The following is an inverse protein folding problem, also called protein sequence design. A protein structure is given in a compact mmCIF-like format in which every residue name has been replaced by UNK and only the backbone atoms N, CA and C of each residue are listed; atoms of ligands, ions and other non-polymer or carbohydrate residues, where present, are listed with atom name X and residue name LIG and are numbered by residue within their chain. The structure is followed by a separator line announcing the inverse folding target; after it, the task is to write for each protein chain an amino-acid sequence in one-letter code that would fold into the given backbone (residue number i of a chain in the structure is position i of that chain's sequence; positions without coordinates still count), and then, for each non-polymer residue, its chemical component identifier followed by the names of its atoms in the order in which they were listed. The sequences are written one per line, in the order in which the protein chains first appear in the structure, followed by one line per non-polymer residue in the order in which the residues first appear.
data_IF_761920829269
#
_entry.id   IF_761920829269
#
_cell.length_a   1.000
_cell.length_b   1.000
_cell.length_c   1.000
_cell.angle_alpha   90.00
_cell.angle_beta   90.00
_cell.angle_gamma   90.00
#
_symmetry.space_group_name_H-M   'P 1'
#
loop_
_entity.id
_entity.type
_entity.pdbx_description
1 polymer ?
#
# COMPACT_ATOMS: atom_id res chain seq x y z
N UNK A 1 -3.17 10.19 -3.98
CA UNK A 1 -3.13 8.78 -3.63
C UNK A 1 -1.75 8.63 -3.61
N UNK A 2 -0.80 8.43 -2.42
CA UNK A 2 0.18 7.51 -2.52
C UNK A 2 -0.29 6.08 -2.89
N UNK A 3 1.13 5.09 -3.62
CA UNK A 3 0.56 4.14 -4.00
C UNK A 3 2.25 3.51 -4.01
N UNK A 4 2.36 2.44 -4.36
CA UNK A 4 3.54 1.46 -4.04
C UNK A 4 4.78 1.87 -3.34
N UNK A 5 5.46 2.89 -4.72
CA UNK A 5 6.80 3.55 -3.76
C UNK A 5 6.97 4.44 -2.57
N UNK A 6 5.49 5.00 -2.62
CA UNK A 6 5.20 5.49 -1.01
C UNK A 6 5.42 5.23 -0.31
N UNK A 7 4.30 3.66 -0.32
CA UNK A 7 3.89 2.70 0.97
C UNK A 7 5.59 1.76 1.42
N UNK A 8 5.95 1.54 0.30
CA UNK A 8 7.39 0.81 0.51
C UNK A 8 8.64 1.91 1.53
N UNK A 9 8.70 3.15 0.51
CA UNK A 9 8.85 3.90 1.64
C UNK A 9 8.92 4.01 3.09
N UNK A 10 7.64 4.44 3.60
CA UNK A 10 7.50 4.31 4.97
C UNK A 10 7.50 3.22 5.83
N UNK A 11 7.58 2.05 5.07
CA UNK A 11 7.87 0.94 5.63
C UNK A 11 9.12 0.60 5.25
N UNK A 12 10.26 0.90 5.00
CA UNK A 12 11.68 0.68 5.04
C UNK A 12 12.00 1.51 6.43
N UNK A 13 11.61 3.05 6.02
CA UNK A 13 12.04 4.03 7.46
C UNK A 13 11.32 3.41 8.45
N UNK A 14 10.12 3.03 8.69
CA UNK A 14 9.49 2.47 9.67
C UNK A 14 10.62 1.30 10.12
N UNK A 15 10.91 0.10 9.45
CA UNK A 15 11.64 -0.75 9.79
C UNK A 15 13.44 0.22 10.37
N UNK A 16 13.78 0.87 9.59
CA UNK A 16 14.55 1.70 10.41
C UNK A 16 14.78 2.16 11.54
N UNK A 17 13.82 2.79 11.45
CA UNK A 17 13.11 3.52 12.97
C UNK A 17 12.73 2.27 14.13
N UNK A 18 12.39 1.25 13.55
CA UNK A 18 11.98 0.27 14.57
C UNK A 18 13.55 -0.30 14.78
N UNK A 19 14.44 -0.69 14.62
CA UNK A 19 16.54 -1.27 14.29
C UNK A 19 16.79 -0.33 15.88
N UNK A 20 16.15 0.95 15.68
CA UNK A 20 16.97 1.59 17.29
C UNK A 20 16.07 1.23 18.51
N UNK A 21 15.23 1.16 18.31
CA UNK A 21 14.11 1.15 19.36
C UNK A 21 13.83 -0.59 20.16
N UNK A 22 13.34 -0.81 18.70
CA UNK A 22 13.18 -2.60 19.17
C UNK A 22 13.93 -3.72 17.50
N UNK A 23 15.22 -3.70 18.24
CA UNK A 23 16.25 -4.44 17.26
C UNK A 23 15.70 -5.73 16.96
N UNK A 24 14.69 -7.05 18.14
CA UNK A 24 14.49 -8.14 17.89
C UNK A 24 13.16 -8.00 16.82
N UNK A 25 11.70 -7.34 17.25
CA UNK A 25 11.28 -6.91 16.12
C UNK A 25 11.53 -6.60 14.46
N UNK A 26 13.02 -5.65 14.51
CA UNK A 26 13.66 -5.53 13.46
C UNK A 26 13.99 -6.20 12.86
N UNK A 27 14.79 -7.31 13.32
CA UNK A 27 15.19 -8.71 13.06
C UNK A 27 14.09 -9.78 12.18
N UNK A 28 13.03 -9.36 12.88
CA UNK A 28 12.05 -10.25 12.84
C UNK A 28 11.36 -9.90 11.38
N UNK A 29 11.77 -8.89 11.17
CA UNK A 29 11.01 -7.83 9.70
C UNK A 29 12.45 -8.43 8.43
N UNK A 30 13.36 -8.33 8.90
CA UNK A 30 14.85 -8.35 8.07
C UNK A 30 14.29 -10.21 7.48
N UNK A 31 14.13 -11.19 8.43
CA UNK A 31 14.18 -12.40 8.27
C UNK A 31 12.82 -12.52 6.97
N UNK A 32 12.19 -11.75 7.18
CA UNK A 32 11.04 -11.95 5.96
C UNK A 32 10.44 -10.66 5.71
N UNK A 33 11.39 -9.76 5.11
CA UNK A 33 11.16 -8.81 4.81
C UNK A 33 10.26 -8.31 3.64
N UNK A 34 9.89 -9.66 2.04
CA UNK A 34 9.57 -9.77 1.27
C UNK A 34 7.82 -9.59 1.80
N UNK A 35 7.29 -10.19 3.16
CA UNK A 35 6.18 -10.67 3.90
C UNK A 35 5.80 -9.56 3.95
N UNK A 36 6.92 -8.40 4.78
CA UNK A 36 6.90 -7.04 5.26
C UNK A 36 6.39 -5.86 4.09
N UNK A 37 7.25 -6.26 3.37
CA UNK A 37 7.05 -5.05 2.07
C UNK A 37 5.51 -5.47 1.45
N UNK A 38 5.48 -6.73 1.27
CA UNK A 38 3.78 -7.33 0.42
C UNK A 38 2.79 -6.65 1.61
N UNK A 39 3.07 -6.67 2.74
CA UNK A 39 2.18 -6.00 3.82
C UNK A 39 1.66 -4.93 3.19
N UNK A 40 3.02 -4.17 3.57
CA UNK A 40 2.99 -2.49 3.73
C UNK A 40 2.06 -2.05 2.25
N UNK A 41 2.37 -2.68 1.06
CA UNK A 41 1.20 -2.43 -0.36
C UNK A 41 0.12 -3.09 -0.19
N UNK A 42 0.39 -4.37 -0.15
CA UNK A 42 -1.48 -5.49 -0.31
C UNK A 42 -2.21 -5.72 0.42
N UNK A 43 -1.32 -5.42 2.30
CA UNK A 43 -2.04 -5.15 3.34
C UNK A 43 -3.63 -4.41 3.03
N UNK A 44 -3.05 -2.99 2.52
CA UNK A 44 -4.35 -2.16 2.48
C UNK A 44 -4.42 -2.16 0.87
N UNK A 45 -4.22 -1.60 -0.13
CA UNK A 45 -4.40 -1.93 -1.58
C UNK A 45 -4.82 -2.69 -2.13
N UNK A 46 -6.00 -2.93 -1.59
CA UNK A 46 -6.55 -4.20 -2.15
C UNK A 46 -7.56 -3.94 -3.75
N UNK A 47 -7.00 -2.97 -4.19
CA UNK A 47 -7.43 -2.93 -5.64
C UNK A 47 -6.70 -2.51 -6.42
N UNK A 48 -5.26 -3.09 -6.45
CA UNK A 48 -4.55 -4.09 -7.28
C UNK A 48 -4.87 -4.73 -8.56
N UNK A 49 -6.40 -4.31 -9.59
CA UNK A 49 -6.43 -4.64 -10.53
C UNK A 49 -6.57 -3.77 -12.05
N UNK A 50 -6.76 -4.54 -12.62
CA UNK A 50 -6.54 -4.01 -14.00
C UNK A 50 -7.84 -3.04 -14.30
N UNK A 51 -7.77 -2.08 -14.72
CA UNK A 51 -8.76 -0.91 -15.43
C UNK A 51 -9.38 -1.69 -16.39
N UNK A 52 -8.84 -1.76 -17.51
CA UNK A 52 -8.83 -2.58 -18.58
C UNK A 52 -8.66 -3.55 -19.60
N UNK A 53 -9.21 -4.20 -20.52
CA UNK A 53 -8.07 -5.38 -21.12
C UNK A 53 -8.29 -5.02 -22.85
N UNK A 54 -7.24 -5.22 -23.54
CA UNK A 54 -7.21 -4.92 -24.82
C UNK A 54 -7.48 -6.24 -25.47
N UNK A 55 -8.68 -6.12 -26.36
CA UNK A 55 -9.15 -7.35 -27.08
C UNK A 55 -8.41 -7.83 -28.20
N UNK A 56 -7.57 -7.45 -28.52
CA UNK A 56 -6.59 -7.53 -29.84
C UNK A 56 -5.27 -7.97 -29.11
N UNK A 57 -4.97 -7.33 -28.10
CA UNK A 57 -3.10 -8.06 -28.23
C UNK A 57 -3.43 -8.59 -26.72
N UNK A 58 -4.90 -8.78 -26.07
CA UNK A 58 -4.96 -9.39 -25.06
C UNK A 58 -4.48 -8.83 -23.16
N UNK A 59 -3.73 -7.80 -23.31
CA UNK A 59 -2.87 -6.58 -22.40
C UNK A 59 -3.85 -6.52 -21.14
N UNK A 60 -3.17 -6.12 -20.18
CA UNK A 60 -4.26 -5.77 -19.16
C UNK A 60 -3.60 -4.12 -19.10
N UNK A 61 -4.53 -3.47 -18.35
CA UNK A 61 -3.75 -2.02 -18.33
C UNK A 61 -4.65 -1.17 -17.67
N UNK A 62 -4.16 -0.14 -16.78
CA UNK A 62 -4.59 0.87 -16.00
C UNK A 62 -4.37 0.42 -14.60
N UNK A 63 -5.67 1.02 -13.54
CA UNK A 63 -5.50 0.46 -12.12
C UNK A 63 -6.41 0.69 -11.56
N UNK A 64 -7.03 0.11 -10.33
CA UNK A 64 -8.47 0.33 -9.67
C UNK A 64 -9.72 0.69 -10.30
N UNK A 65 -9.29 0.28 -11.39
CA UNK A 65 -10.61 -0.03 -12.14
C UNK A 65 -10.37 1.28 -13.31
N UNK A 66 -9.57 2.45 -13.48
CA UNK A 66 -9.11 2.93 -14.01
C UNK A 66 -8.28 2.44 -15.30
N UNK A 67 -8.45 2.94 -16.42
CA UNK A 67 -7.58 3.00 -17.72
C UNK A 67 -7.83 4.14 -18.65
N UNK A 68 -6.87 3.89 -19.39
CA UNK A 68 -6.97 5.01 -20.87
C UNK A 68 -7.80 4.27 -21.61
N UNK A 69 -8.52 5.12 -22.50
CA UNK A 69 -9.33 4.73 -23.45
C UNK A 69 -9.42 3.68 -24.65
N UNK A 70 -7.61 3.16 -24.66
CA UNK A 70 -7.09 3.45 -25.69
C UNK A 70 -5.55 2.46 -25.54
N UNK A 71 -5.58 0.78 -25.86
CA UNK A 71 -4.58 0.03 -25.45
C UNK A 71 -3.13 0.84 -26.17
N UNK A 72 -2.10 1.18 -25.30
CA UNK A 72 -0.64 1.58 -25.40
C UNK A 72 -0.47 1.27 -27.30
N UNK A 73 -0.05 -0.16 -26.97
CA UNK A 73 0.41 -0.99 -28.13
C UNK A 73 0.16 -0.74 -29.42
N UNK A 74 -1.29 -0.77 -30.06
CA UNK A 74 -2.10 -0.47 -30.76
C UNK A 74 -3.35 0.08 -31.00
N UNK A 75 -3.57 1.00 -30.10
CA UNK A 75 -4.70 1.97 -29.89
C UNK A 75 -6.34 1.37 -30.01
N UNK A 76 -5.82 0.06 -29.53
CA UNK A 76 -7.84 -0.79 -29.90
C UNK A 76 -8.49 0.28 -28.25
N UNK A 77 -9.64 0.34 -28.66
CA UNK A 77 -10.43 0.53 -27.29
C UNK A 77 -10.00 -0.57 -26.16
N UNK A 78 -9.95 -0.16 -25.03
CA UNK A 78 -9.66 -1.19 -23.94
C UNK A 78 -11.59 -1.24 -23.05
N UNK A 79 -11.75 -2.80 -23.04
CA UNK A 79 -13.20 -2.97 -22.07
C UNK A 79 -12.47 -3.02 -20.87
N UNK A 80 -13.83 -2.46 -19.97
CA UNK A 80 -13.52 -2.33 -18.45
C UNK A 80 -12.94 -3.94 -17.86
N UNK A 81 -12.54 -4.04 -16.90
CA UNK A 81 -12.20 -5.21 -16.56
C UNK A 81 -13.06 -5.70 -15.49
N UNK A 82 -13.24 -6.66 -15.38
CA UNK A 82 -14.11 -7.56 -14.41
C UNK A 82 -13.61 -8.82 -13.87
N UNK A 83 -14.00 -8.83 -12.38
CA UNK A 83 -13.59 -10.09 -12.02
C UNK A 83 -14.36 -10.79 -11.48
N UNK A 84 -14.28 -12.48 -11.92
CA UNK A 84 -15.72 -12.81 -12.03
C UNK A 84 -15.36 -13.84 -10.85
N UNK A 85 -16.31 -14.44 -9.90
CA UNK A 85 -15.86 -15.31 -8.44
C UNK A 85 -17.95 -15.80 -8.27
N UNK A 86 -17.87 -16.77 -8.23
CA UNK A 86 -19.08 -17.71 -7.71
C UNK A 86 -20.30 -16.93 -8.23
N UNK A 87 -20.49 -17.03 -10.02
CA UNK A 87 -21.28 -16.15 -10.68
C UNK A 87 -21.78 -14.87 -11.03
N UNK A 88 -20.86 -14.36 -10.25
CA UNK A 88 -20.91 -12.84 -9.68
C UNK A 88 -19.36 -12.10 -10.29
N UNK A 89 -19.74 -11.27 -11.01
CA UNK A 89 -18.67 -10.34 -11.70
C UNK A 89 -18.71 -8.99 -11.04
N UNK A 90 -17.65 -8.80 -10.53
CA UNK A 90 -17.58 -7.28 -9.75
C UNK A 90 -16.11 -6.27 -10.44
N UNK A 91 -17.03 -5.34 -10.65
CA UNK A 91 -16.10 -3.70 -11.24
C UNK A 91 -14.74 -3.70 -10.00
N UNK A 92 -13.82 -3.27 -10.71
CA UNK A 92 -12.17 -3.11 -9.48
C UNK A 92 -13.05 -1.71 -8.54
N UNK A 93 -14.09 -0.97 -8.70
CA UNK A 93 -14.70 0.01 -8.02
C UNK A 93 -15.60 -0.27 -6.75
N UNK A 94 -16.03 -1.44 -7.18
CA UNK A 94 -16.98 -2.57 -6.06
C UNK A 94 -16.51 -3.05 -5.29
N UNK A 95 -15.32 -3.59 -5.40
CA UNK A 95 -14.08 -4.44 -4.66
C UNK A 95 -13.92 -3.65 -3.73
N UNK A 96 -12.97 -2.74 -4.52
CA UNK A 96 -12.86 -1.04 -3.53
C UNK A 96 -13.53 -1.29 -2.63
N UNK A 97 -15.20 -0.52 -2.90
CA UNK A 97 -15.98 -0.24 -1.37
C UNK A 97 -16.51 -1.01 -0.81
N UNK A 98 -16.36 -2.16 -1.48
CA UNK A 98 -16.44 -3.73 -0.24
C UNK A 98 -15.15 -3.67 0.86
N UNK A 99 -13.90 -3.46 0.40
CA UNK A 99 -13.07 -3.60 1.39
C UNK A 99 -11.48 -2.72 1.86
N UNK A 100 -11.98 -1.79 1.03
CA UNK A 100 -10.78 -0.70 1.49
C UNK A 100 -11.27 0.19 2.66
N UNK A 101 -11.99 0.63 3.37
CA UNK A 101 -12.39 1.15 4.63
C UNK A 101 -12.01 0.35 5.68
N UNK A 102 -11.95 -1.49 5.33
CA UNK A 102 -11.26 -2.59 6.33
C UNK A 102 -10.29 -2.52 6.44
N UNK A 103 -9.65 -2.51 5.28
CA UNK A 103 -8.17 -2.49 5.29
C UNK A 103 -7.25 -1.22 6.13
N UNK A 104 -7.98 -0.20 5.93
CA UNK A 104 -7.34 1.49 6.71
C UNK A 104 -7.63 1.62 7.91
N UNK A 105 -8.81 0.86 8.44
CA UNK A 105 -9.29 1.10 9.58
C UNK A 105 -10.24 2.54 9.97
N UNK A 106 -9.02 3.36 9.85
CA UNK A 106 -9.53 5.06 10.04
C UNK A 106 -10.29 5.66 9.24
N UNK A 107 -10.49 5.47 7.30
CA UNK A 107 -10.61 6.24 6.71
C UNK A 107 -11.14 4.99 5.49
N UNK A 108 -12.24 5.95 4.55
CA UNK A 108 -12.31 4.59 3.14
C UNK A 108 -14.01 4.11 3.35
N UNK A 109 -13.98 3.83 4.39
CA UNK A 109 -15.43 3.19 4.84
C UNK A 109 -16.73 4.03 4.15
N UNK A 110 -17.35 2.94 3.62
CA UNK A 110 -18.91 3.38 2.67
C UNK A 110 -19.89 3.96 3.70
N UNK A 111 -20.58 4.62 3.21
CA UNK A 111 -21.98 5.51 3.80
C UNK A 111 -22.47 4.14 4.65
N UNK A 112 -22.75 4.12 6.31
CA UNK A 112 -23.74 3.31 6.88
C UNK A 112 -22.34 2.42 7.43
N UNK A 113 -21.42 2.80 7.29
CA UNK A 113 -20.07 1.75 7.73
C UNK A 113 -19.22 2.60 8.25
N UNK A 114 -19.34 3.65 8.57
CA UNK A 114 -18.12 4.39 9.31
C UNK A 114 -18.35 4.23 10.83
N UNK A 115 -19.21 3.65 11.33
CA UNK A 115 -19.14 3.46 12.35
C UNK A 115 -18.58 2.47 12.87
N UNK A 116 -17.98 1.04 12.28
CA UNK A 116 -16.91 0.52 12.11
C UNK A 116 -15.37 1.03 12.15
N UNK A 117 -15.26 2.17 12.02
CA UNK A 117 -14.06 2.85 11.46
C UNK A 117 -13.26 3.46 12.96
N UNK A 118 -12.01 3.21 13.12
CA UNK A 118 -11.15 3.74 14.57
C UNK A 118 -10.99 5.16 14.17
N UNK A 119 -10.67 5.21 15.55
CA UNK A 119 -10.07 6.52 15.93
C UNK A 119 -8.72 6.38 16.09
N UNK A 120 -7.75 7.47 15.51
CA UNK A 120 -6.45 6.93 16.06
C UNK A 120 -5.65 6.55 17.18
N UNK A 121 -6.56 6.87 18.43
CA UNK A 121 -6.08 6.33 19.57
C UNK A 121 -6.63 5.12 19.72
N UNK A 122 -7.12 4.19 18.66
CA UNK A 122 -7.59 2.82 19.16
C UNK A 122 -6.83 1.62 18.45
N UNK A 123 -5.46 2.69 17.43
CA UNK A 123 -4.95 1.86 16.54
C UNK A 123 -3.72 0.68 17.04
N UNK A 124 -3.39 0.96 18.24
CA UNK A 124 -2.40 0.34 18.79
C UNK A 124 -3.44 -1.07 19.63
N UNK A 125 -4.14 -0.94 20.31
CA UNK A 125 -4.98 -2.18 20.79
C UNK A 125 -5.69 -3.23 19.86
N UNK A 126 -5.79 -2.41 18.42
CA UNK A 126 -5.98 -3.40 17.45
C UNK A 126 -5.30 -3.87 17.00
N UNK A 127 -4.10 -3.34 16.61
CA UNK A 127 -2.87 -3.75 15.99
C UNK A 127 -2.43 -4.68 17.18
N UNK A 128 -2.40 -4.53 17.87
CA UNK A 128 -1.57 -5.96 19.40
C UNK A 128 -2.68 -6.86 19.35
N UNK A 129 -4.36 -6.72 19.54
CA UNK A 129 -5.32 -8.01 18.96
C UNK A 129 -4.79 -8.73 18.11
N UNK A 130 -4.32 -7.86 17.22
CA UNK A 130 -4.32 -8.50 15.48
C UNK A 130 -3.68 -9.48 15.73
N UNK A 131 -1.84 -9.02 16.35
CA UNK A 131 -0.63 -9.64 16.48
C UNK A 131 -0.91 -10.69 17.23
N UNK A 132 -2.03 -10.75 18.40
CA UNK A 132 -1.47 -11.86 19.73
C UNK A 132 -2.57 -13.01 18.88
N UNK A 133 -3.65 -12.61 18.29
CA UNK A 133 -4.28 -13.20 17.19
C UNK A 133 -3.26 -14.89 16.90
N UNK A 134 -2.04 -13.96 16.13
CA UNK A 134 -1.81 -14.96 15.17
C UNK A 134 -0.56 -15.55 15.70
N UNK A 135 -0.14 -15.73 17.00
CA UNK A 135 0.23 -16.50 17.63
C UNK A 135 -0.46 -17.54 18.19
N UNK A 136 -1.61 -16.82 18.38
CA UNK A 136 -2.39 -18.16 19.06
C UNK A 136 -3.31 -18.68 17.84
N UNK A 137 -3.20 -18.45 16.82
CA UNK A 137 -3.87 -19.31 15.31
C UNK A 137 -2.46 -19.86 14.57
N UNK A 138 -1.77 -19.74 14.88
CA UNK A 138 -0.58 -20.36 13.94
C UNK A 138 0.73 -20.92 14.76
N UNK A 139 1.13 -22.44 14.62
CA UNK A 139 2.40 -22.71 14.75
C UNK A 139 3.71 -22.03 14.34
N UNK A 140 3.52 -21.07 13.06
CA UNK A 140 4.51 -20.70 12.40
C UNK A 140 4.27 -19.22 12.22
N UNK A 141 4.24 -18.06 13.20
CA UNK A 141 3.19 -16.69 13.10
C UNK A 141 4.08 -15.89 12.41
N UNK A 142 5.65 -15.90 12.51
CA UNK A 142 6.43 -14.87 12.44
C UNK A 142 6.33 -14.67 10.89
N UNK A 143 5.95 -15.09 9.89
CA UNK A 143 5.99 -14.63 8.11
C UNK A 143 4.90 -13.57 8.21
N UNK A 144 3.66 -14.43 9.02
CA UNK A 144 2.18 -13.48 9.03
C UNK A 144 2.62 -12.31 9.90
N UNK A 145 3.09 -12.21 10.89
CA UNK A 145 3.46 -11.16 11.76
C UNK A 145 4.00 -9.99 10.94
N UNK A 146 5.31 -10.26 10.36
CA UNK A 146 5.75 -9.50 9.35
C UNK A 146 5.27 -8.74 8.28
N UNK A 147 4.04 -10.13 7.99
CA UNK A 147 2.69 -9.04 7.00
C UNK A 147 2.00 -8.27 7.33
N UNK A 148 1.48 -8.51 8.97
CA UNK A 148 0.75 -7.34 9.59
C UNK A 148 1.73 -6.21 9.88
N UNK A 149 2.43 -6.18 10.24
CA UNK A 149 3.89 -5.11 10.69
C UNK A 149 3.79 -3.78 9.43
N UNK A 150 3.76 -4.64 8.20
CA UNK A 150 3.31 -4.19 7.24
C UNK A 150 2.61 -3.60 6.68
N UNK A 151 1.23 -3.98 6.50
CA UNK A 151 0.04 -3.55 6.87
C UNK A 151 0.07 -2.03 7.69
N UNK A 152 0.03 -2.62 9.15
CA UNK A 152 0.27 -1.11 10.05
C UNK A 152 1.12 -0.02 9.40
N UNK A 153 2.50 -0.34 8.46
CA UNK A 153 3.47 0.75 8.24
C UNK A 153 2.30 1.45 6.93
N UNK A 154 1.54 0.79 6.47
CA UNK A 154 0.62 1.36 5.36
C UNK A 154 -0.81 2.42 6.01
N UNK A 155 -0.99 1.37 7.29
CA UNK A 155 -2.52 2.43 7.61
C UNK A 155 -1.83 3.61 8.39
N UNK A 156 -0.75 3.28 8.80
CA UNK A 156 -0.03 4.34 10.16
C UNK A 156 0.65 5.97 8.66
N UNK A 157 1.31 5.26 7.77
CA UNK A 157 1.47 6.32 6.69
C UNK A 157 0.68 7.05 6.02
N UNK A 158 -0.39 6.23 5.48
CA UNK A 158 -1.54 6.87 4.13
C UNK A 158 -2.40 7.71 5.44
N UNK A 159 -2.29 7.40 6.39
CA UNK A 159 -3.29 8.27 7.53
C UNK A 159 -2.84 9.65 7.84
N UNK A 160 -1.42 9.82 7.89
CA UNK A 160 -0.49 10.72 8.21
C UNK A 160 -0.19 11.57 6.79
N UNK A 161 0.20 10.55 5.37
CA UNK A 161 0.41 11.49 4.87
C UNK A 161 -0.81 12.35 3.65
N UNK A 162 -1.96 11.45 4.15
CA UNK A 162 -3.67 12.26 3.96
C UNK A 162 -3.97 13.32 5.03
N UNK A 163 -3.04 13.51 6.04
CA UNK A 163 -3.48 14.37 6.97
C UNK A 163 -5.14 13.76 7.58
N UNK A 164 -5.09 12.68 7.63
CA UNK A 164 -6.31 12.20 8.59
C UNK A 164 -6.07 12.28 10.01
N UNK A 165 -4.54 11.86 10.17
CA UNK A 165 -3.99 12.22 11.72
C UNK A 165 -3.58 13.67 11.47
N UNK A 166 -3.49 14.30 12.33
CA UNK A 166 -3.33 15.88 12.55
C UNK A 166 -1.70 15.56 12.79
N UNK A 167 -0.85 16.59 12.73
CA UNK A 167 0.81 16.63 13.11
C UNK A 167 1.39 16.80 11.81
N UNK A 168 0.69 16.01 10.91
CA UNK A 168 1.72 16.23 9.44
C UNK A 168 0.68 17.01 8.67
N UNK A 169 1.39 18.14 7.92
CA UNK A 169 0.59 19.35 6.96
C UNK A 169 1.55 19.36 5.88
N UNK A 170 1.66 18.68 5.09
CA UNK A 170 2.76 18.31 3.78
C UNK A 170 1.72 18.87 3.06
N UNK A 171 2.52 20.16 2.11
CA UNK A 171 2.06 21.36 1.20
C UNK A 171 2.93 20.65 0.10
N UNK A 172 2.76 20.24 -0.83
CA UNK A 172 3.45 20.40 -2.06
C UNK A 172 2.88 21.16 -3.17
N UNK A 173 2.17 20.60 -4.08
CA UNK A 173 2.00 21.23 -5.92
C UNK A 173 0.15 21.42 -5.15
N UNK A 174 -0.23 22.09 -5.21
CA UNK A 174 -1.69 23.03 -4.91
C UNK A 174 -2.29 22.55 -3.34
N UNK A 175 -1.68 22.12 -2.76
CA UNK A 175 -2.73 21.60 -1.55
C UNK A 175 -1.57 20.16 -1.09
N UNK A 176 -2.78 20.08 0.41
CA UNK A 176 -1.74 18.76 0.64
C UNK A 176 -1.90 16.97 0.06
N UNK A 177 -2.95 17.22 -0.14
CA UNK A 177 -3.04 15.63 -0.89
C UNK A 177 -3.86 16.19 -2.37
N UNK A 178 -3.03 16.07 -3.34
CA UNK A 178 -3.51 16.46 -4.49
C UNK A 178 -3.13 15.02 -5.22
N UNK A 179 -3.93 14.61 -6.63
CA UNK A 179 -3.02 13.73 -7.80
C UNK A 179 -1.79 14.54 -8.28
N UNK A 180 -2.00 15.34 -8.26
CA UNK A 180 -0.73 15.94 -8.84
C UNK A 180 0.72 16.02 -8.21
N UNK A 181 0.17 15.70 -6.56
CA UNK A 181 1.58 15.75 -5.48
C UNK A 181 1.99 14.08 -6.05
N UNK A 182 1.30 13.17 -6.77
CA UNK A 182 1.78 12.05 -6.78
C UNK A 182 3.18 11.86 -7.85
N UNK A 183 3.22 12.12 -8.54
CA UNK A 183 4.59 12.08 -9.64
C UNK A 183 5.88 12.77 -8.55
N UNK A 184 5.63 13.71 -7.86
CA UNK A 184 6.71 14.58 -7.11
C UNK A 184 6.99 13.39 -6.20
N UNK A 185 6.28 13.01 -5.20
CA UNK A 185 6.24 12.16 -4.15
C UNK A 185 7.11 10.68 -4.79
N UNK A 186 6.34 9.74 -5.82
CA UNK A 186 7.39 8.62 -6.14
C UNK A 186 8.40 9.08 -7.06
N UNK A 187 8.90 9.86 -7.85
CA UNK A 187 10.06 10.47 -8.46
C UNK A 187 11.18 10.53 -7.33
N UNK A 188 10.47 11.53 -5.70
CA UNK A 188 11.79 11.28 -4.87
C UNK A 188 11.85 10.37 -4.34
N UNK A 189 10.82 9.50 -3.86
CA UNK A 189 10.95 8.56 -3.08
C UNK A 189 11.20 7.37 -3.77
N UNK A 190 11.64 7.13 -5.24
CA UNK A 190 12.45 6.31 -6.17
C UNK A 190 13.80 6.53 -6.32
N UNK A 191 14.35 7.63 -6.68
CA UNK A 191 14.98 8.02 -6.98
C UNK A 191 15.85 9.03 -5.85
N UNK A 192 15.59 9.73 -5.01
CA UNK A 192 16.24 10.67 -3.66
C UNK A 192 16.72 9.50 -2.67
N UNK A 193 15.38 8.89 -2.73
CA UNK A 193 15.33 7.95 -1.04
C UNK A 193 15.83 6.63 -1.52
N UNK A 194 15.33 6.29 -2.80
CA UNK A 194 15.58 4.53 -3.12
C UNK A 194 17.06 4.54 -3.43
N UNK A 195 17.21 5.47 -4.36
CA UNK A 195 18.43 4.61 -5.50
C UNK A 195 19.75 5.47 -4.61
N UNK A 196 19.46 6.58 -4.67
CA UNK A 196 20.91 7.36 -3.68
C UNK A 196 21.23 7.10 -2.46
N UNK A 197 19.87 7.41 -1.61
CA UNK A 197 20.16 7.00 -0.32
C UNK A 197 20.18 5.72 0.48
N UNK A 198 19.61 4.63 -0.39
CA UNK A 198 19.56 3.60 0.48
C UNK A 198 19.89 1.87 -0.39
N UNK A 199 20.58 2.81 -1.73
CA UNK A 199 20.67 1.88 -2.94
C UNK A 199 19.80 0.56 -3.15
N UNK A 200 18.49 0.72 -3.17
CA UNK A 200 17.67 0.17 -3.49
C UNK A 200 17.25 -0.73 -4.51
N UNK A 201 17.53 -1.95 -5.72
CA UNK A 201 16.92 -2.29 -6.35
C UNK A 201 15.41 -2.31 -6.70
N UNK A 202 14.65 -1.45 -7.20
CA UNK A 202 13.91 -1.36 -7.23
C UNK A 202 12.81 -2.32 -8.17
N UNK A 203 13.81 -3.05 -8.79
CA UNK A 203 13.50 -4.04 -9.91
C UNK A 203 13.02 -5.36 -9.45
N UNK A 204 14.12 -5.38 -8.19
CA UNK A 204 14.00 -7.05 -7.50
C UNK A 204 13.53 -7.13 -6.77
N UNK A 205 13.06 -5.79 -5.74
CA UNK A 205 12.44 -5.65 -4.85
C UNK A 205 10.93 -5.99 -4.92
N UNK A 206 10.74 -5.08 -5.98
CA UNK A 206 9.38 -5.02 -6.61
C UNK A 206 8.34 -6.26 -7.11
N UNK A 207 9.54 -7.02 -7.43
CA UNK A 207 9.18 -8.98 -7.90
C UNK A 207 9.55 -9.76 -6.66
N UNK A 208 10.42 -9.86 -5.71
CA UNK A 208 9.92 -10.45 -4.71
C UNK A 208 8.74 -10.22 -4.07
N UNK A 209 8.33 -8.94 -4.16
CA UNK A 209 7.28 -8.46 -3.04
C UNK A 209 5.39 -9.14 -3.93
N UNK A 210 5.70 -9.37 -5.41
CA UNK A 210 4.68 -9.82 -6.27
C UNK A 210 4.87 -11.22 -6.33
N UNK A 211 5.51 -12.18 -5.65
CA UNK A 211 6.20 -13.35 -5.85
C UNK A 211 5.47 -13.70 -4.66
N UNK A 212 5.15 -12.96 -3.62
CA UNK A 212 5.15 -13.18 -1.84
C UNK A 212 3.92 -13.82 -1.99
N UNK A 213 3.88 -15.04 -1.38
CA UNK A 213 2.40 -15.79 -1.24
C UNK A 213 1.37 -14.48 -0.76
N UNK A 214 0.22 -15.25 -0.66
CA UNK A 214 -1.16 -14.79 -0.45
C UNK A 214 -1.43 -14.95 1.54
N UNK A 215 -1.13 -13.79 2.10
CA UNK A 215 -1.43 -13.95 3.31
C UNK A 215 -2.32 -13.80 4.13
N UNK A 216 -3.39 -15.25 4.54
CA UNK A 216 -4.41 -15.53 5.14
C UNK A 216 -5.10 -14.84 5.89
N UNK A 217 -4.40 -14.11 6.88
CA UNK A 217 -4.48 -13.24 7.76
C UNK A 217 -4.52 -12.05 7.33
N UNK A 218 -4.61 -11.55 6.28
CA UNK A 218 -5.63 -10.23 6.13
C UNK A 218 -6.97 -10.51 6.31
N UNK A 219 -7.69 -11.43 6.26
CA UNK A 219 -9.03 -11.45 6.38
C UNK A 219 -9.26 -11.63 7.98
N UNK A 220 -8.43 -11.89 8.60
CA UNK A 220 -8.71 -11.45 9.93
C UNK A 220 -9.00 -10.21 10.02
N UNK A 221 -7.30 -9.32 10.19
CA UNK A 221 -7.38 -7.98 10.30
C UNK A 221 -8.28 -7.06 9.81
N UNK A 222 -8.82 -7.63 8.42
CA UNK A 222 -10.26 -6.77 7.82
C UNK A 222 -11.12 -6.86 8.45
N UNK A 223 -12.04 -7.85 9.58
CA UNK A 223 -12.72 -8.00 10.21
C UNK A 223 -13.85 -9.49 8.95
N UNK A 224 -13.02 -10.28 8.38
CA UNK A 224 -13.78 -11.05 7.22
C UNK A 224 -13.89 -12.30 7.75
N UNK A 225 -13.29 -12.61 8.85
CA UNK A 225 -13.41 -14.68 9.16
C UNK A 225 -14.68 -14.84 9.76
N UNK A 226 -15.22 -15.73 10.64
CA UNK A 226 -15.78 -15.98 11.78
C UNK A 226 -15.13 -15.04 13.32
N UNK A 227 -16.03 -14.43 13.71
CA UNK A 227 -15.11 -13.63 14.90
C UNK A 227 -14.49 -14.61 15.96
N UNK A 228 -13.48 -14.25 16.39
CA UNK A 228 -12.28 -15.44 17.09
C UNK A 228 -11.32 -14.05 17.65
N UNK A 229 -10.93 -15.10 18.98
CA UNK A 229 -9.63 -14.06 19.27
C UNK A 229 -9.99 -12.79 20.33
N UNK A 230 -8.57 -12.16 20.59
CA UNK A 230 -8.62 -11.01 21.00
C UNK A 230 -9.20 -9.58 20.07
N UNK A 231 -9.18 -9.72 19.23
CA UNK A 231 -9.87 -8.85 17.96
C UNK A 231 -11.21 -8.73 18.15
N UNK A 232 -11.92 -10.14 17.94
CA UNK A 232 -13.51 -10.28 18.32
C UNK A 232 -13.78 -9.86 19.54
N UNK A 233 -12.90 -10.18 20.86
CA UNK A 233 -13.35 -9.96 21.97
C UNK A 233 -13.22 -7.94 22.02
N UNK A 234 -12.48 -7.74 21.92
CA UNK A 234 -12.44 -5.95 21.72
C UNK A 234 -13.11 -5.34 20.79
N UNK A 235 -13.24 -5.61 19.42
CA UNK A 235 -14.01 -5.30 18.40
C UNK A 235 -15.22 -6.15 17.96
N UNK A 236 -16.42 -6.34 18.54
CA UNK A 236 -17.39 -7.45 17.99
C UNK A 236 -17.82 -7.11 16.84
N UNK A 237 -18.19 -5.81 16.09
CA UNK A 237 -18.80 -5.22 15.15
C UNK A 237 -18.08 -5.60 14.19
N UNK A 238 -19.10 -5.68 12.97
CA UNK A 238 -18.28 -5.27 11.30
C UNK A 238 -17.68 -6.50 10.70
N UNK A 239 -17.68 -7.75 11.03
CA UNK A 239 -17.35 -8.74 10.74
C UNK A 239 -18.26 -9.15 9.55
N UNK A 240 -18.34 -9.75 8.51
CA UNK A 240 -18.32 -10.28 7.55
C UNK A 240 -17.33 -11.60 6.90
N UNK A 241 -17.96 -12.49 7.62
CA UNK A 241 -17.56 -13.56 7.21
C UNK A 241 -17.52 -14.47 5.51
N UNK A 242 -18.70 -13.82 5.23
CA UNK A 242 -19.55 -14.06 3.71
C UNK A 242 -18.48 -13.49 2.81
N UNK A 243 -17.34 -12.73 2.82
CA UNK A 243 -16.59 -12.20 2.00
C UNK A 243 -15.47 -12.75 1.97
N UNK A 244 -15.00 -13.53 2.64
CA UNK A 244 -13.37 -14.18 2.68
C UNK A 244 -12.93 -15.21 1.63
N UNK A 245 -13.89 -15.88 0.86
CA UNK A 245 -13.46 -16.04 0.07
C UNK A 245 -13.30 -15.46 -1.18
N UNK A 246 -14.25 -14.22 -1.59
CA UNK A 246 -13.75 -13.28 -2.44
C UNK A 246 -12.57 -12.33 -2.18
N UNK A 247 -12.38 -12.14 -0.86
CA UNK A 247 -10.83 -11.44 -0.38
C UNK A 247 -9.38 -11.98 -1.01
N UNK A 248 -9.73 -13.68 -0.81
CA UNK A 248 -8.67 -14.49 -1.26
C UNK A 248 -8.55 -14.29 -2.74
N UNK A 249 -9.59 -14.44 -3.44
CA UNK A 249 -9.36 -14.49 -4.80
C UNK A 249 -8.87 -13.16 -5.62
N UNK A 250 -9.55 -11.68 -4.70
CA UNK A 250 -8.83 -10.63 -5.32
C UNK A 250 -7.47 -10.23 -4.67
N UNK A 251 -6.85 -10.98 -3.44
CA UNK A 251 -5.80 -11.05 -3.17
C UNK A 251 -4.50 -11.49 -3.95
N UNK A 252 -5.34 -12.66 -4.73
CA UNK A 252 -4.23 -13.39 -5.46
C UNK A 252 -4.25 -12.80 -6.90
N UNK A 253 -5.80 -12.02 -7.02
CA UNK A 253 -5.66 -11.61 -8.57
C UNK A 253 -4.68 -10.38 -8.25
N UNK A 254 -4.49 -9.30 -6.79
CA UNK A 254 -4.02 -8.37 -6.96
C UNK A 254 -2.30 -8.78 -7.10
N UNK A 255 -1.74 -10.09 -6.35
CA UNK A 255 -0.66 -10.48 -6.91
C UNK A 255 0.16 -10.50 -8.55
N UNK A 256 -0.77 -11.45 -9.21
CA UNK A 256 -0.84 -11.42 -10.61
C UNK A 256 -0.86 -10.38 -11.31
N UNK A 257 -1.90 -9.05 -10.96
CA UNK A 257 -1.62 -8.47 -11.94
C UNK A 257 -0.41 -7.12 -11.14
N UNK A 258 0.17 -7.40 -10.22
CA UNK A 258 0.87 -6.66 -9.73
C UNK A 258 2.54 -7.04 -10.32
N UNK A 259 2.52 -8.13 -10.80
CA UNK A 259 3.44 -8.91 -11.94
C UNK A 259 3.66 -8.25 -13.03
N UNK A 260 2.27 -7.73 -13.44
CA UNK A 260 2.38 -7.52 -14.72
C UNK A 260 2.73 -6.26 -15.20
N UNK A 261 2.62 -5.42 -14.18
CA UNK A 261 1.73 -3.80 -13.98
C UNK A 261 3.52 -3.30 -13.56
N UNK A 262 4.37 -3.95 -12.67
CA UNK A 262 6.07 -3.43 -12.36
C UNK A 262 6.47 -2.91 -13.15
N UNK A 263 6.89 -4.03 -14.50
CA UNK A 263 7.64 -3.49 -15.59
C UNK A 263 7.33 -2.06 -16.12
N UNK A 264 6.16 -1.33 -15.81
CA UNK A 264 5.63 -0.79 -16.61
C UNK A 264 5.80 0.30 -15.52
N UNK A 265 5.28 0.42 -14.40
CA UNK A 265 5.48 1.53 -13.27
C UNK A 265 7.42 1.57 -13.06
N UNK A 266 8.02 1.05 -13.38
CA UNK A 266 9.09 0.87 -13.30
C UNK A 266 9.75 1.97 -14.38
N UNK A 267 9.70 1.10 -15.63
CA UNK A 267 10.13 2.52 -16.69
C UNK A 267 9.48 3.87 -16.99
N UNK A 268 8.29 3.70 -16.27
CA UNK A 268 7.36 5.24 -16.06
C UNK A 268 8.18 6.33 -15.26
N UNK A 269 8.72 5.38 -13.89
CA UNK A 269 9.75 6.15 -12.72
C UNK A 269 11.17 6.43 -13.51
N UNK A 270 11.46 6.32 -14.41
CA UNK A 270 13.18 5.79 -14.74
C UNK A 270 13.10 7.59 -15.62
N UNK A 271 14.25 7.97 -15.30
CA UNK A 271 14.67 9.36 -16.24
C UNK A 271 15.15 8.93 -17.51
N UNK A 272 15.05 9.50 -17.87
CA UNK A 272 15.37 9.33 -19.52
C UNK A 272 17.11 9.83 -19.69
N UNK A 273 18.15 8.79 -20.05
CA UNK A 273 19.30 9.12 -19.76
C UNK A 273 20.28 10.10 -20.30
N UNK A 274 19.06 10.71 -21.74
CA UNK A 274 20.05 12.10 -22.45
C UNK A 274 19.72 13.37 -21.60
N UNK A 275 18.64 13.45 -21.43
CA UNK A 275 18.08 14.31 -20.81
C UNK A 275 17.98 14.61 -19.64
N UNK A 276 18.14 13.69 -18.35
CA UNK A 276 17.72 13.56 -17.17
C UNK A 276 16.00 13.94 -16.62
N UNK A 277 15.29 14.00 -17.61
CA UNK A 277 13.94 13.99 -17.61
C UNK A 277 12.92 12.65 -16.96
N UNK A 278 11.88 13.32 -16.12
CA UNK A 278 10.88 12.35 -15.81
C UNK A 278 9.81 11.96 -17.52
N UNK A 279 9.04 10.66 -17.20
CA UNK A 279 8.23 10.73 -17.67
C UNK A 279 6.96 11.98 -18.85
N UNK A 280 6.94 12.21 -19.34
CA UNK A 280 6.09 12.96 -19.83
C UNK A 280 4.38 13.00 -19.30
N UNK A 281 4.42 11.36 -19.01
CA UNK A 281 2.46 11.69 -18.38
C UNK A 281 2.93 12.07 -16.94
N UNK A 282 4.05 12.03 -16.23
CA UNK A 282 4.20 12.66 -14.95
C UNK A 282 4.52 13.98 -14.66
N UNK A 283 4.91 14.54 -15.95
CA UNK A 283 5.13 15.69 -16.22
C UNK A 283 3.70 16.72 -16.68
N UNK A 284 2.98 15.96 -17.48
CA UNK A 284 1.53 16.31 -17.54
C UNK A 284 0.77 16.58 -16.41
N UNK A 285 0.87 15.33 -15.82
CA UNK A 285 0.28 15.56 -14.25
C UNK A 285 0.47 16.39 -13.21
N UNK A 286 1.64 16.86 -13.11
CA UNK A 286 1.82 18.06 -12.54
C UNK A 286 2.19 19.44 -12.83
N UNK A 287 1.09 19.85 -13.98
CA UNK A 287 0.94 21.35 -15.22
C UNK A 287 2.38 21.17 -15.63
N UNK A 288 3.21 20.42 -16.24
CA UNK A 288 4.12 20.56 -17.22
C UNK A 288 5.71 20.81 -16.52
N UNK A 289 6.03 20.06 -15.21
CA UNK A 289 7.11 20.12 -14.48
C UNK A 289 8.01 19.39 -15.03
N UNK A 290 9.36 20.19 -15.08
CA UNK A 290 10.52 18.44 -15.45
C UNK A 290 10.80 18.49 -14.04
N UNK A 291 11.36 17.16 -13.86
CA UNK A 291 12.19 16.14 -12.90
C UNK A 291 13.12 17.40 -11.78
N UNK A 292 13.83 17.91 -12.66
CA UNK A 292 14.41 19.02 -11.70
C UNK A 292 13.47 20.11 -10.59
N UNK A 293 12.72 20.34 -11.44
CA UNK A 293 11.49 21.34 -10.80
C UNK A 293 10.59 20.46 -9.77
N UNK A 294 10.43 19.05 -9.89
CA UNK A 294 9.68 18.53 -9.23
C UNK A 294 10.35 18.31 -7.89
N UNK A 295 11.64 18.10 -7.65
CA UNK A 295 12.55 17.71 -6.92
C UNK A 295 12.68 19.09 -6.06
N UNK A 296 12.49 20.29 -6.72
CA UNK A 296 12.91 21.24 -6.02
C UNK A 296 11.60 21.66 -5.37
N UNK A 297 10.16 21.55 -5.59
CA UNK A 297 9.23 21.42 -4.85
C UNK A 297 9.17 20.54 -3.64
N UNK A 298 9.90 19.29 -3.94
CA UNK A 298 9.73 18.34 -2.53
C UNK A 298 10.83 19.01 -1.31
N UNK A 299 12.09 19.34 -2.29
CA UNK A 299 12.38 19.94 -1.09
C UNK A 299 12.07 21.27 -0.23
N UNK A 300 11.85 22.10 -0.67
CA UNK A 300 10.93 23.55 -0.59
C UNK A 300 9.74 22.73 0.32
N UNK A 301 9.00 21.95 0.04
CA UNK A 301 8.04 21.24 0.97
C UNK A 301 8.74 20.43 2.14
N UNK A 302 10.38 20.20 2.57
CA UNK A 302 10.93 19.02 3.40
C UNK A 302 9.79 17.72 3.16
N UNK A 303 9.92 17.60 2.14
CA UNK A 303 9.43 16.13 2.28
C UNK A 303 10.10 15.09 2.45
N UNK A 304 11.11 15.20 2.64
CA UNK A 304 12.15 14.20 3.23
C UNK A 304 12.26 13.92 4.78
N UNK A 305 11.96 14.97 5.49
CA UNK A 305 11.87 15.29 6.64
C UNK A 305 10.32 14.43 7.25
N UNK A 306 9.21 15.21 6.19
CA UNK A 306 7.97 14.18 6.35
C UNK A 306 8.38 12.92 6.42
N UNK A 307 8.93 12.22 5.24
CA UNK A 307 9.04 11.23 5.45
C UNK A 307 9.67 10.22 6.66
N UNK A 308 10.85 11.20 7.31
CA UNK A 308 11.72 10.85 8.06
C UNK A 308 10.10 10.66 9.21
N UNK A 309 9.74 12.04 9.20
CA UNK A 309 8.83 11.79 10.25
C UNK A 309 7.40 10.65 10.61
N UNK A 310 7.45 10.42 9.58
CA UNK A 310 6.06 9.18 8.89
C UNK A 310 6.58 7.68 9.30
N UNK A 311 8.16 8.00 9.28
CA UNK A 311 9.55 6.51 9.14
C UNK A 311 9.16 6.35 11.09
N UNK A 312 9.70 7.34 11.54
CA UNK A 312 9.92 7.50 13.41
C UNK A 312 8.53 7.21 13.82
N UNK A 313 7.23 7.33 13.56
CA UNK A 313 5.57 7.08 13.76
C UNK A 313 5.32 5.98 13.79
N UNK A 314 5.53 5.35 12.25
CA UNK A 314 5.73 3.79 12.08
C UNK A 314 6.09 2.85 13.09
N UNK A 315 7.90 3.44 13.30
CA UNK A 315 8.56 2.79 14.10
C UNK A 315 7.73 2.69 15.27
N UNK A 316 8.00 3.74 15.61
CA UNK A 316 6.97 4.05 17.79
C UNK A 316 5.60 2.71 17.45
N UNK A 317 4.65 2.81 16.57
CA UNK A 317 3.65 1.98 16.49
C UNK A 317 4.61 0.08 16.40
N UNK A 318 5.16 0.03 15.70
CA UNK A 318 5.97 -1.23 15.83
C UNK A 318 6.85 -1.85 16.59
N UNK A 319 7.37 -0.79 17.33
CA UNK A 319 8.04 -0.85 18.95
C UNK A 319 7.19 -1.25 20.03
N UNK A 320 5.82 -0.25 19.69
CA UNK A 320 4.82 -1.17 20.96
C UNK A 320 4.13 -2.17 20.71
N UNK A 321 4.39 -2.63 19.75
CA UNK A 321 4.33 -4.56 18.99
C UNK A 321 5.12 -5.19 20.04
N UNK A 322 5.90 -5.07 21.16
CA UNK A 322 6.68 -5.54 22.32
C UNK A 322 6.28 -6.50 22.76
N UNK A 323 6.19 -7.61 22.12
CA UNK A 323 5.64 -9.46 22.89
C UNK A 323 7.04 -9.65 23.45
N UNK A 324 7.08 -10.54 24.52
CA UNK A 324 7.94 -11.26 25.35
C UNK A 324 8.09 -12.72 24.18
N UNK A 325 8.65 -12.17 23.42
CA UNK A 325 9.85 -13.30 22.58
C UNK A 325 10.50 -13.97 23.23
#
# INVERSE_FOLDING_TARGET
MSGIIGHLTYAILGRQATLEKAPQTAKLIDKHLDSYLAGAYFGADIMTLPGGRCTACGGEYGYGGNHPDRCPEDHTPLYPYMLTFDGVSYKPQRIHRMFYGRSHLLFGWQNGQSKFGLEWSQLSGYFEAVVADIFDFYSQPERRVAYIMGWISHVIGDALIKSIQPGLDLYLLNGTYTPQNRPIQDLFSFHHFGRAECQIDWADLMFNLAETPVESVQAHFMRLTQPCGQLAEKFPDGWLPQHKQLLYVVMSENRRYQKIRTPRLLKQLELDPITQNCDSELSRITGGLTFKEMMQVAEVAKFRQTLTYIGKTVGQFLSLLSWSI
#
